data_IF_157161206900
#
_entry.id   IF_157161206900
#
_cell.length_a   1.000
_cell.length_b   1.000
_cell.length_c   1.000
_cell.angle_alpha   90.00
_cell.angle_beta   90.00
_cell.angle_gamma   90.00
#
_symmetry.space_group_name_H-M   'P 1'
#
loop_
_entity.id
_entity.type
_entity.pdbx_description
1 polymer ?
#
# COMPACT_ATOMS: atom_id res chain seq x y z
N UNK A 1 -7.95 -14.25 19.52
CA UNK A 1 -8.22 -15.04 18.08
C UNK A 1 -9.52 -14.57 17.29
N UNK A 2 -10.55 -14.68 17.77
CA UNK A 2 -11.47 -13.88 17.36
C UNK A 2 -11.31 -12.43 16.17
N UNK A 3 -10.60 -11.62 16.76
CA UNK A 3 -10.45 -10.74 15.81
C UNK A 3 -9.15 -10.92 15.08
N UNK A 4 -8.57 -11.61 15.13
CA UNK A 4 -7.13 -11.57 14.30
C UNK A 4 -7.48 -11.96 12.95
N UNK A 5 -8.50 -13.33 12.81
CA UNK A 5 -8.85 -13.61 11.18
C UNK A 5 -9.81 -12.75 10.72
N UNK A 6 -11.10 -12.45 11.15
CA UNK A 6 -11.35 -11.23 10.10
C UNK A 6 -10.29 -10.28 9.35
N UNK A 7 -9.53 -9.76 10.54
CA UNK A 7 -8.44 -8.44 10.11
C UNK A 7 -7.13 -9.14 9.34
N UNK A 8 -6.93 -10.59 9.37
CA UNK A 8 -6.41 -10.83 8.29
C UNK A 8 -6.51 -10.88 6.84
N UNK A 9 -7.83 -11.65 7.04
CA UNK A 9 -8.84 -12.00 5.65
C UNK A 9 -8.63 -10.50 4.97
N UNK A 10 -8.76 -8.99 5.51
CA UNK A 10 -8.61 -7.89 5.24
C UNK A 10 -7.74 -7.32 4.97
N UNK A 11 -6.46 -8.12 5.65
CA UNK A 11 -5.28 -7.56 5.19
C UNK A 11 -4.58 -8.62 4.02
N UNK A 12 -5.27 -9.80 3.57
CA UNK A 12 -4.68 -10.53 2.37
C UNK A 12 -5.02 -9.69 1.35
N UNK A 13 -6.43 -9.00 0.80
CA UNK A 13 -6.54 -8.40 0.10
C UNK A 13 -5.74 -7.29 -0.42
N UNK A 14 -5.25 -6.55 0.74
CA UNK A 14 -4.69 -5.10 0.75
C UNK A 14 -3.01 -5.32 0.46
N UNK A 15 -2.43 -6.36 1.25
CA UNK A 15 -1.16 -6.73 0.97
C UNK A 15 -0.79 -7.07 -0.22
N UNK A 16 -1.41 -7.87 -1.14
CA UNK A 16 -1.75 -8.36 -2.65
C UNK A 16 -1.34 -6.91 -3.41
N UNK A 17 -2.69 -6.50 -3.56
CA UNK A 17 -2.68 -4.62 -3.84
C UNK A 17 -1.88 -4.41 -3.58
N UNK A 18 -1.28 -4.02 -2.95
CA UNK A 18 -0.20 -3.13 -2.58
C UNK A 18 1.45 -3.74 -2.67
N UNK A 19 1.09 -4.54 -2.86
CA UNK A 19 2.59 -5.73 -3.44
C UNK A 19 2.53 -5.68 -4.63
N UNK A 20 1.48 -5.49 -5.25
CA UNK A 20 1.21 -5.37 -7.01
C UNK A 20 1.98 -3.73 -7.53
N UNK A 21 1.32 -3.19 -6.63
CA UNK A 21 1.48 -1.29 -6.82
C UNK A 21 3.17 -1.41 -6.68
N UNK A 22 3.73 -1.74 -5.62
CA UNK A 22 4.81 -1.58 -5.56
C UNK A 22 6.29 -2.27 -6.18
N UNK A 23 6.18 -3.20 -6.88
CA UNK A 23 6.36 -3.84 -7.98
C UNK A 23 6.18 -3.34 -9.26
N UNK A 24 5.05 -2.98 -9.37
CA UNK A 24 4.77 -2.46 -10.79
C UNK A 24 5.80 -1.62 -11.81
N UNK A 25 6.62 -1.05 -10.94
CA UNK A 25 7.59 -0.49 -12.15
C UNK A 25 8.37 -1.62 -12.77
N UNK A 26 8.89 -2.73 -12.43
CA UNK A 26 9.98 -3.72 -13.03
C UNK A 26 9.21 -5.13 -13.87
N UNK A 27 7.88 -4.64 -14.06
CA UNK A 27 7.37 -5.21 -15.19
C UNK A 27 6.33 -6.24 -14.73
N UNK A 28 5.60 -6.68 -15.10
CA UNK A 28 4.75 -8.07 -15.16
C UNK A 28 4.87 -9.52 -15.08
N UNK A 29 6.16 -9.37 -15.11
CA UNK A 29 7.14 -10.63 -14.45
C UNK A 29 7.36 -10.83 -12.92
N UNK A 30 7.59 -9.04 -12.42
CA UNK A 30 7.83 -9.43 -11.06
C UNK A 30 6.25 -8.97 -10.18
N UNK A 31 5.10 -9.15 -10.48
CA UNK A 31 4.17 -8.87 -10.12
C UNK A 31 4.05 -10.10 -8.74
N UNK A 32 4.07 -11.17 -9.39
CA UNK A 32 4.09 -12.29 -8.27
C UNK A 32 5.08 -12.39 -6.76
N UNK A 33 6.64 -11.72 -7.27
CA UNK A 33 6.96 -11.60 -6.18
C UNK A 33 6.54 -10.27 -5.60
N UNK A 34 6.13 -9.08 -5.71
CA UNK A 34 5.40 -8.07 -5.20
C UNK A 34 4.48 -8.57 -4.37
N UNK A 35 3.34 -8.97 -4.82
CA UNK A 35 2.56 -10.18 -3.81
C UNK A 35 2.96 -10.61 -2.50
N UNK A 36 4.64 -11.57 -2.57
CA UNK A 36 4.74 -11.97 -1.73
C UNK A 36 5.57 -11.23 -0.99
N UNK A 37 5.70 -10.18 -1.10
CA UNK A 37 6.44 -9.24 -0.39
C UNK A 37 5.59 -8.06 0.34
N UNK A 38 4.61 -7.95 -0.40
CA UNK A 38 3.40 -6.95 0.50
C UNK A 38 2.43 -8.24 1.55
N UNK A 39 2.30 -9.27 1.27
CA UNK A 39 2.10 -10.43 2.47
C UNK A 39 3.50 -10.45 3.37
N UNK A 40 4.74 -10.59 3.43
CA UNK A 40 6.19 -10.82 3.82
C UNK A 40 6.16 -9.60 4.95
N UNK A 41 5.50 -8.42 4.37
CA UNK A 41 5.37 -6.93 5.01
C UNK A 41 4.76 -7.28 6.43
N UNK A 42 3.07 -7.72 5.94
CA UNK A 42 2.52 -8.23 7.25
C UNK A 42 3.04 -9.56 8.01
N UNK A 43 3.40 -10.24 7.77
CA UNK A 43 3.83 -10.97 8.38
C UNK A 43 5.13 -10.12 9.83
N UNK A 44 5.84 -10.07 8.54
CA UNK A 44 7.60 -10.00 10.19
C UNK A 44 7.32 -8.05 10.25
N UNK A 45 6.88 -7.20 9.95
CA UNK A 45 6.51 -5.83 10.22
C UNK A 45 5.32 -6.08 11.47
N UNK A 46 4.22 -6.58 10.86
CA UNK A 46 3.18 -6.50 11.54
C UNK A 46 3.30 -7.06 12.54
N UNK A 47 3.69 -8.34 12.92
CA UNK A 47 4.09 -9.11 13.65
C UNK A 47 5.04 -8.58 14.70
N UNK A 48 6.11 -7.87 14.33
CA UNK A 48 7.11 -7.09 15.24
C UNK A 48 6.21 -5.87 15.71
N UNK A 49 5.77 -5.09 15.10
CA UNK A 49 5.14 -3.96 15.60
C UNK A 49 4.03 -4.31 16.60
N UNK A 50 3.00 -5.20 16.52
CA UNK A 50 1.99 -6.17 17.59
C UNK A 50 2.87 -5.97 18.75
N UNK A 51 3.95 -7.06 18.69
CA UNK A 51 4.79 -7.47 20.03
C UNK A 51 5.15 -6.07 20.72
N UNK A 52 5.75 -5.34 20.22
CA UNK A 52 6.95 -4.37 20.61
C UNK A 52 6.08 -2.85 20.71
N UNK A 53 4.73 -3.01 20.02
CA UNK A 53 3.66 -1.63 20.15
C UNK A 53 3.24 -1.24 21.30
N UNK A 54 3.30 -0.42 21.31
CA UNK A 54 2.46 0.53 22.39
C UNK A 54 0.96 0.33 22.57
N UNK A 55 0.01 -0.22 21.46
CA UNK A 55 -1.23 -0.37 21.05
C UNK A 55 -1.77 -2.09 21.23
N UNK A 56 -2.93 -2.00 21.88
CA UNK A 56 -2.86 -4.17 22.13
C UNK A 56 -3.72 -3.97 20.58
N UNK A 57 -4.52 -3.61 20.07
CA UNK A 57 -5.22 -4.01 18.52
C UNK A 57 -4.84 -3.62 17.45
N UNK A 58 -3.62 -2.69 17.30
CA UNK A 58 -2.90 -2.02 16.12
C UNK A 58 -2.68 -3.33 15.13
N UNK A 59 -2.95 -2.88 14.19
CA UNK A 59 -2.64 -4.28 13.09
C UNK A 59 -1.66 -3.21 12.26
N UNK A 60 -0.52 -3.57 12.07
CA UNK A 60 0.18 -2.91 11.16
C UNK A 60 0.36 -3.52 9.56
N UNK A 61 0.67 -2.91 8.56
CA UNK A 61 0.42 -3.66 7.08
C UNK A 61 0.92 -2.56 6.12
N UNK A 62 1.46 -3.24 5.24
CA UNK A 62 1.24 -1.90 4.17
C UNK A 62 0.18 -1.36 3.61
N UNK A 63 0.26 -0.36 3.06
CA UNK A 63 -1.03 1.03 2.63
C UNK A 63 -0.43 1.03 1.15
N UNK A 64 -1.20 2.06 0.53
CA UNK A 64 -1.51 2.35 -0.56
C UNK A 64 -0.17 3.94 -0.52
N UNK A 65 0.08 4.87 0.18
CA UNK A 65 0.76 5.55 0.24
C UNK A 65 2.54 5.11 0.30
N UNK A 66 2.71 4.53 1.39
CA UNK A 66 4.25 3.22 1.16
C UNK A 66 4.32 2.43 0.21
N UNK A 67 3.50 1.82 -0.63
CA UNK A 67 3.29 1.25 -1.72
C UNK A 67 3.90 2.07 -3.20
N UNK A 68 3.37 3.20 -3.13
CA UNK A 68 3.60 4.08 -4.29
C UNK A 68 5.25 4.71 -3.94
N UNK A 69 5.28 4.91 -2.74
CA UNK A 69 6.37 5.38 -2.47
C UNK A 69 7.68 4.66 -2.89
N UNK A 70 7.62 2.98 -2.65
CA UNK A 70 8.80 2.41 -2.70
C UNK A 70 8.38 2.09 -4.24
N UNK A 71 7.62 1.75 -5.04
CA UNK A 71 7.19 1.32 -6.45
C UNK A 71 8.02 3.22 -7.05
N UNK A 72 8.01 3.97 -6.65
CA UNK A 72 8.63 5.08 -7.15
C UNK A 72 10.08 5.29 -6.83
N UNK A 73 10.58 4.83 -5.97
CA UNK A 73 11.94 4.39 -5.42
C UNK A 73 12.38 3.36 -6.44
N UNK A 74 11.83 2.37 -6.89
CA UNK A 74 12.20 1.48 -7.95
C UNK A 74 12.42 2.18 -9.49
N UNK A 75 11.31 2.72 -9.54
CA UNK A 75 11.37 3.66 -10.94
C UNK A 75 12.45 4.65 -10.63
N UNK A 76 12.94 5.36 -9.65
CA UNK A 76 14.49 6.24 -9.89
C UNK A 76 15.43 5.55 -10.03
N UNK A 77 15.35 4.10 -8.52
CA UNK A 77 16.92 3.21 -9.16
C UNK A 77 16.63 2.84 -10.75
N UNK A 78 15.65 1.83 -11.82
CA UNK A 78 15.94 1.33 -12.43
C UNK A 78 16.13 3.13 -13.62
N UNK A 79 15.92 4.16 -13.73
CA UNK A 79 16.39 4.97 -14.12
C UNK A 79 17.77 5.74 -13.84
N UNK A 80 18.16 5.49 -12.78
CA UNK A 80 19.51 6.00 -12.80
C UNK A 80 20.66 5.26 -13.67
N UNK A 81 21.55 6.67 -14.03
CA UNK A 81 22.77 5.99 -14.68
C UNK A 81 23.55 4.73 -14.44
N UNK A 82 23.94 4.70 -13.26
CA UNK A 82 24.19 3.64 -12.75
C UNK A 82 23.92 2.13 -12.83
N UNK A 83 22.47 1.71 -13.36
CA UNK A 83 21.45 0.70 -13.97
C UNK A 83 21.33 0.99 -14.98
N UNK A 84 21.38 1.84 -16.07
CA UNK A 84 20.77 2.32 -17.68
C UNK A 84 22.03 2.31 -18.34
N UNK A 85 23.08 1.75 -17.63
CA UNK A 85 24.30 1.95 -18.76
C UNK A 85 24.76 0.72 -18.93
N UNK A 86 23.83 -0.30 -18.40
CA UNK A 86 23.88 -1.96 -18.23
C UNK A 86 23.07 -2.42 -19.36
N UNK A 87 23.56 -3.59 -20.10
CA UNK A 87 22.25 -3.67 -21.55
C UNK A 87 21.82 -4.62 -20.44
N UNK A 88 21.48 -5.09 -19.97
CA UNK A 88 20.99 -6.07 -18.90
C UNK A 88 20.92 -5.08 -17.20
N UNK A 89 20.00 -4.53 -16.72
CA UNK A 89 19.78 -3.71 -15.39
C UNK A 89 19.56 -5.11 -14.39
N UNK A 90 20.38 -5.45 -13.76
CA UNK A 90 20.84 -6.39 -12.24
C UNK A 90 19.18 -6.09 -11.27
N UNK A 91 17.62 -6.73 -11.96
CA UNK A 91 17.05 -6.40 -11.77
C UNK A 91 16.76 -7.01 -9.71
N UNK A 92 17.68 -7.65 -9.34
CA UNK A 92 17.83 -8.17 -8.17
C UNK A 92 18.43 -7.43 -7.31
N UNK A 93 20.06 -6.45 -8.01
CA UNK A 93 20.02 -5.61 -7.10
C UNK A 93 19.28 -4.37 -6.87
N UNK A 94 18.56 -4.15 -7.96
CA UNK A 94 17.75 -2.85 -7.60
C UNK A 94 16.37 -3.21 -6.28
N UNK A 95 15.66 -4.41 -6.54
CA UNK A 95 14.70 -4.99 -5.13
C UNK A 95 16.02 -5.41 -4.05
N UNK A 96 17.02 -5.78 -3.93
CA UNK A 96 17.83 -5.68 -2.82
C UNK A 96 18.03 -3.88 -2.23
N UNK A 97 18.32 -2.96 -3.41
CA UNK A 97 18.69 -1.40 -2.52
C UNK A 97 17.08 -1.45 -2.36
N UNK A 98 15.97 -1.43 -2.97
CA UNK A 98 14.49 -0.67 -2.80
C UNK A 98 14.18 -1.43 -1.50
N UNK A 99 14.80 -2.50 -0.97
CA UNK A 99 14.61 -3.20 0.17
C UNK A 99 15.44 -2.79 1.56
N UNK A 100 16.68 -2.15 0.86
CA UNK A 100 17.75 -1.56 1.58
C UNK A 100 16.92 -0.09 2.16
N UNK A 101 16.61 0.49 1.26
CA UNK A 101 15.58 1.73 1.48
C UNK A 101 14.55 1.62 2.46
N UNK A 102 13.90 0.53 2.59
CA UNK A 102 12.85 0.10 4.09
C UNK A 102 13.51 -0.37 5.05
N UNK A 103 14.68 -0.78 5.04
CA UNK A 103 15.47 -0.89 6.09
C UNK A 103 15.99 0.02 7.16
N UNK A 104 16.01 1.45 6.07
CA UNK A 104 17.07 2.25 6.21
C UNK A 104 15.69 3.29 7.04
N UNK A 105 14.46 3.24 6.39
CA UNK A 105 13.61 4.11 6.98
C UNK A 105 13.19 3.59 8.18
N UNK A 106 13.20 2.12 8.08
CA UNK A 106 13.16 1.75 9.69
C UNK A 106 14.11 2.27 10.87
N UNK A 107 15.12 2.39 10.53
CA UNK A 107 16.25 2.92 11.48
C UNK A 107 15.63 4.45 11.49
N UNK A 108 15.16 5.33 10.67
CA UNK A 108 14.76 6.57 10.61
C UNK A 108 13.14 6.72 11.36
N UNK A 109 13.08 5.81 11.34
CA UNK A 109 11.72 5.37 12.64
C UNK A 109 12.17 5.64 14.00
N UNK A 110 13.01 4.72 14.28
CA UNK A 110 13.37 4.09 15.86
C UNK A 110 14.25 5.48 16.25
N UNK A 111 14.80 6.25 15.30
CA UNK A 111 15.79 7.78 15.86
C UNK A 111 14.49 8.50 16.12
N UNK A 112 12.83 8.30 14.94
CA UNK A 112 12.23 9.50 15.45
C UNK A 112 11.68 9.00 16.90
N UNK A 113 11.15 7.68 16.94
CA UNK A 113 10.64 7.31 18.65
C UNK A 113 11.85 7.82 20.03
N UNK A 114 13.08 7.91 19.74
CA UNK A 114 14.11 8.32 20.49
C UNK A 114 14.66 9.50 20.83
N UNK A 115 14.39 10.34 19.21
CA UNK A 115 13.80 11.75 19.83
C UNK A 115 12.60 12.67 20.38
N UNK A 116 11.99 11.30 20.51
CA UNK A 116 10.37 11.81 21.18
C UNK A 116 9.68 12.64 20.34
N UNK A 117 9.57 12.27 19.21
CA UNK A 117 8.85 13.08 18.05
C UNK A 117 7.46 12.19 18.09
N UNK A 118 7.26 11.22 18.35
CA UNK A 118 5.63 10.67 18.72
C UNK A 118 4.76 11.73 19.30
N UNK A 119 5.23 12.76 20.21
CA UNK A 119 4.31 13.34 21.00
C UNK A 119 4.14 14.65 19.99
N UNK A 120 4.73 14.65 18.71
CA UNK A 120 4.44 15.98 17.96
C UNK A 120 3.01 15.48 17.05
N UNK A 121 2.68 14.36 17.03
CA UNK A 121 1.36 13.77 16.58
C UNK A 121 0.41 15.34 16.51
N UNK A 122 0.13 15.50 17.40
CA UNK A 122 -0.94 16.43 18.03
C UNK A 122 -1.12 17.79 17.46
N UNK A 123 0.38 18.22 16.46
CA UNK A 123 0.61 18.99 16.00
C UNK A 123 0.48 19.51 14.61
N UNK A 124 0.27 17.67 14.01
CA UNK A 124 0.38 17.39 12.65
C UNK A 124 -1.66 18.12 11.77
N UNK A 125 -1.32 18.89 10.99
CA UNK A 125 -2.71 19.74 10.42
C UNK A 125 -3.23 18.82 9.60
N UNK A 126 -4.44 18.59 10.08
CA UNK A 126 -5.29 17.29 9.75
C UNK A 126 -5.25 17.45 7.85
N UNK A 127 -5.73 19.03 7.65
CA UNK A 127 -6.17 18.69 6.29
C UNK A 127 -4.99 18.86 5.13
N UNK A 128 -2.95 18.77 6.11
CA UNK A 128 -2.41 18.46 5.02
C UNK A 128 -2.60 17.23 4.78
N UNK A 129 -2.36 16.06 5.86
CA UNK A 129 -2.54 14.43 6.05
C UNK A 129 -3.66 14.17 4.88
N UNK A 130 -4.86 15.15 4.59
CA UNK A 130 -5.70 14.65 3.44
C UNK A 130 -5.40 14.85 2.51
N UNK A 131 -4.84 15.83 1.91
CA UNK A 131 -4.02 16.43 0.94
C UNK A 131 -2.99 15.70 0.35
N UNK A 132 -2.65 14.75 1.25
CA UNK A 132 -1.34 13.79 0.63
C UNK A 132 -1.91 12.77 0.22
N UNK A 133 -3.14 12.28 1.09
CA UNK A 133 -4.08 11.02 0.92
C UNK A 133 -4.46 10.87 -0.55
N UNK A 134 -5.30 12.13 -0.73
CA UNK A 134 -6.13 12.68 -1.69
C UNK A 134 -4.87 12.36 -3.07
N UNK A 135 -4.40 12.90 -3.59
CA UNK A 135 -2.99 13.37 -4.67
C UNK A 135 -2.62 11.90 -4.51
N UNK A 136 -1.50 10.83 -3.26
CA UNK A 136 -1.51 9.66 -3.99
C UNK A 136 -2.48 9.01 -4.28
N UNK A 137 -3.85 8.98 -3.66
CA UNK A 137 -5.12 8.13 -4.26
C UNK A 137 -5.17 8.63 -5.60
N UNK A 138 -4.89 9.92 -6.35
CA UNK A 138 -5.44 10.09 -7.70
C UNK A 138 -4.21 9.95 -8.51
N UNK A 139 -2.66 9.74 -8.08
CA UNK A 139 -2.06 9.31 -9.01
C UNK A 139 -1.94 7.90 -9.09
N UNK A 140 -2.39 7.05 -8.18
CA UNK A 140 -2.36 5.56 -8.20
C UNK A 140 -3.74 5.14 -8.80
N UNK A 141 -4.53 6.00 -8.99
CA UNK A 141 -6.28 5.80 -10.09
C UNK A 141 -5.47 6.13 -11.57
N UNK A 142 -4.91 7.01 -11.33
CA UNK A 142 -3.96 7.48 -12.89
C UNK A 142 -2.82 6.27 -13.27
N UNK A 143 -2.51 5.49 -12.61
CA UNK A 143 -1.47 4.42 -13.20
C UNK A 143 -2.39 3.10 -13.20
N UNK A 144 -3.49 2.94 -12.72
CA UNK A 144 -4.09 1.62 -12.93
C UNK A 144 -4.91 2.04 -14.11
N UNK A 145 -5.26 3.05 -14.51
CA UNK A 145 -5.92 3.04 -16.05
C UNK A 145 -5.78 2.10 -17.26
N UNK A 146 -4.43 2.00 -17.32
CA UNK A 146 -3.89 0.78 -18.34
C UNK A 146 -4.56 -0.21 -17.87
N UNK A 147 -4.39 -0.83 -17.16
CA UNK A 147 -4.97 -2.43 -16.10
C UNK A 147 -6.16 -2.47 -16.26
N UNK A 148 -6.80 -1.22 -15.98
CA UNK A 148 -8.55 -0.77 -15.91
C UNK A 148 -9.27 -1.30 -17.51
N UNK A 149 -8.22 -0.77 -18.43
CA UNK A 149 -8.94 -0.83 -19.71
C UNK A 149 -8.38 -1.56 -20.78
N UNK A 150 -7.28 -2.23 -20.18
CA UNK A 150 -6.60 -3.33 -21.21
C UNK A 150 -5.93 -2.94 -22.43
N UNK A 151 -5.35 -1.65 -21.70
CA UNK A 151 -4.66 -1.30 -23.22
C UNK A 151 -2.80 -0.56 -22.33
N UNK A 152 -2.32 -0.21 -23.26
CA UNK A 152 -0.52 0.23 -23.21
C UNK A 152 -0.91 1.48 -23.72
N UNK A 153 -1.29 2.37 -22.81
CA UNK A 153 -1.12 4.22 -22.97
C UNK A 153 0.06 4.41 -23.34
N UNK A 154 0.48 4.75 -24.41
CA UNK A 154 1.71 5.53 -24.96
C UNK A 154 1.28 6.88 -24.74
N UNK A 155 1.91 7.69 -23.59
CA UNK A 155 1.61 8.99 -24.06
C UNK A 155 2.24 9.80 -25.23
N UNK A 156 3.12 9.34 -25.61
CA UNK A 156 3.87 9.66 -26.82
C UNK A 156 3.42 9.33 -28.03
N UNK A 157 2.21 8.62 -28.11
CA UNK A 157 1.41 7.77 -29.29
C UNK A 157 0.06 8.83 -29.80
N UNK A 158 -0.30 9.54 -28.17
CA UNK A 158 -1.16 10.22 -28.51
C UNK A 158 -2.65 9.45 -27.79
N UNK A 159 -3.11 10.19 -26.61
CA UNK A 159 -4.51 9.81 -26.22
C UNK A 159 -5.27 9.14 -26.85
N UNK A 160 -5.88 9.43 -27.91
CA UNK A 160 -6.79 9.00 -28.85
C UNK A 160 -6.73 7.91 -29.62
N UNK A 161 -5.42 7.25 -30.30
CA UNK A 161 -5.18 5.83 -30.10
C UNK A 161 -5.49 5.02 -29.19
N UNK A 162 -4.95 5.26 -27.92
CA UNK A 162 -5.33 4.53 -26.71
C UNK A 162 -6.60 4.31 -26.80
N UNK A 163 -7.79 5.46 -26.96
CA UNK A 163 -8.47 4.88 -26.57
C UNK A 163 -9.52 4.06 -27.60
N UNK A 164 -8.89 3.80 -28.66
CA UNK A 164 -9.56 3.18 -30.06
C UNK A 164 -9.08 1.51 -29.34
N UNK A 165 -8.34 1.14 -28.91
CA UNK A 165 -8.01 -0.06 -28.62
C UNK A 165 -8.29 -0.40 -26.96
N UNK A 166 -9.57 0.27 -26.00
CA UNK A 166 -9.87 -0.75 -25.22
C UNK A 166 -10.29 -1.94 -25.59
N UNK A 167 -9.81 -2.84 -24.75
CA UNK A 167 -10.55 -3.53 -24.25
C UNK A 167 -12.24 -4.05 -23.78
N UNK A 168 -13.31 -3.94 -24.33
CA UNK A 168 -14.16 -4.01 -23.86
C UNK A 168 -14.78 -4.99 -22.57
N UNK A 169 -13.69 -6.45 -22.75
CA UNK A 169 -14.08 -7.66 -21.66
C UNK A 169 -13.34 -7.13 -20.49
N UNK A 170 -11.96 -6.25 -20.55
CA UNK A 170 -11.48 -6.50 -19.61
C UNK A 170 -11.83 -4.88 -18.57
N UNK A 171 -12.79 -3.82 -19.56
CA UNK A 171 -13.60 -3.17 -18.66
C UNK A 171 -14.28 -3.61 -18.10
N UNK A 172 -15.23 -4.69 -18.42
CA UNK A 172 -16.35 -5.25 -17.85
C UNK A 172 -16.06 -5.80 -16.79
N UNK A 173 -14.34 -6.74 -16.77
CA UNK A 173 -14.32 -7.69 -15.60
C UNK A 173 -13.94 -6.35 -14.14
N UNK A 174 -13.37 -5.12 -14.88
CA UNK A 174 -12.90 -3.79 -13.65
C UNK A 174 -14.37 -3.42 -13.33
N UNK A 175 -15.06 -3.27 -13.92
CA UNK A 175 -16.61 -2.40 -13.17
C UNK A 175 -17.24 -3.43 -12.37
N UNK A 176 -17.58 -4.69 -13.03
CA UNK A 176 -17.85 -6.14 -12.47
C UNK A 176 -17.31 -6.17 -10.80
N UNK A 177 -15.69 -6.03 -10.68
CA UNK A 177 -14.93 -6.00 -9.55
C UNK A 177 -15.76 -4.58 -8.66
N UNK A 178 -15.83 -3.73 -8.87
CA UNK A 178 -15.97 -2.30 -8.30
C UNK A 178 -17.62 -2.20 -7.47
N UNK A 179 -18.37 -2.96 -8.86
CA UNK A 179 -19.98 -3.21 -8.48
C UNK A 179 -20.03 -3.98 -7.06
N UNK A 180 -19.31 -5.34 -7.36
CA UNK A 180 -19.62 -6.44 -6.54
C UNK A 180 -18.62 -5.73 -5.00
N UNK A 181 -17.77 -4.97 -4.93
CA UNK A 181 -17.38 -4.40 -3.41
C UNK A 181 -18.28 -3.27 -3.03
N UNK A 182 -18.83 -2.23 -3.74
CA UNK A 182 -19.80 -1.35 -3.77
C UNK A 182 -21.10 -1.98 -3.00
N UNK A 183 -21.76 -3.47 -3.69
CA UNK A 183 -22.20 -4.16 -3.15
C UNK A 183 -22.28 -4.75 -1.70
N UNK A 184 -21.23 -5.23 -1.64
CA UNK A 184 -20.18 -5.85 -0.31
C UNK A 184 -20.37 -5.14 0.43
N UNK A 185 -20.17 -3.38 0.20
CA UNK A 185 -20.38 -2.82 1.51
C UNK A 185 -21.61 -2.12 1.73
N UNK A 186 -22.24 -2.10 1.06
CA UNK A 186 -23.63 -1.97 1.06
C UNK A 186 -24.50 -2.44 1.85
N UNK A 187 -24.31 -4.08 1.91
CA UNK A 187 -25.04 -5.07 2.35
C UNK A 187 -24.50 -5.96 3.16
N UNK A 188 -22.94 -5.26 3.59
CA UNK A 188 -22.49 -5.43 5.00
C UNK A 188 -22.90 -7.00 5.34
N UNK A 189 -21.57 -8.00 4.26
CA UNK A 189 -21.61 -8.83 4.28
C UNK A 189 -20.22 -9.82 4.77
N UNK A 190 -20.95 -10.37 5.34
CA UNK A 190 -19.97 -11.48 6.18
C UNK A 190 -18.46 -11.60 5.53
N UNK A 191 -18.24 -11.57 4.47
CA UNK A 191 -17.15 -11.36 4.03
C UNK A 191 -16.54 -10.04 3.95
N UNK A 192 -15.16 -9.70 3.68
CA UNK A 192 -14.60 -8.25 3.49
C UNK A 192 -14.53 -8.00 1.79
N UNK A 193 -15.75 -6.90 1.78
CA UNK A 193 -15.62 -6.58 0.48
C UNK A 193 -15.04 -6.62 -0.55
N UNK A 194 -13.40 -6.05 -0.33
CA UNK A 194 -11.87 -6.38 -1.36
C UNK A 194 -12.11 -7.80 -1.68
N UNK A 195 -12.03 -8.66 -0.97
CA UNK A 195 -12.24 -10.10 -0.98
C UNK A 195 -12.90 -10.51 -2.02
N UNK A 196 -14.33 -9.91 -1.79
CA UNK A 196 -15.31 -10.42 -2.36
C UNK A 196 -15.38 -10.27 -4.12
N UNK A 197 -15.39 -8.54 -4.28
CA UNK A 197 -14.35 -8.32 -5.30
C UNK A 197 -13.23 -9.07 -6.53
N UNK A 198 -12.11 -8.99 -5.81
CA UNK A 198 -11.38 -10.11 -5.96
C UNK A 198 -11.76 -11.82 -6.96
N UNK A 199 -12.48 -12.21 -6.06
CA UNK A 199 -13.01 -13.53 -5.78
C UNK A 199 -13.91 -13.35 -7.12
N UNK A 200 -15.06 -12.71 -7.38
CA UNK A 200 -15.91 -12.16 -8.31
C UNK A 200 -15.86 -12.14 -9.35
N UNK A 201 -14.33 -10.44 -9.59
CA UNK A 201 -14.13 -10.09 -10.98
C UNK A 201 -13.15 -11.32 -11.25
N UNK A 202 -12.37 -12.52 -10.68
CA UNK A 202 -11.68 -13.56 -11.24
C UNK A 202 -12.67 -14.61 -11.84
N UNK A 203 -13.86 -14.75 -11.06
CA UNK A 203 -15.20 -15.40 -11.47
C UNK A 203 -15.31 -14.76 -13.03
N UNK A 204 -15.68 -14.08 -13.03
CA UNK A 204 -16.06 -13.11 -14.53
C UNK A 204 -15.18 -12.69 -15.45
N UNK A 205 -14.06 -12.53 -15.05
CA UNK A 205 -12.78 -13.39 -16.20
C UNK A 205 -12.97 -14.66 -16.88
N UNK A 206 -12.68 -15.53 -15.77
CA UNK A 206 -12.99 -16.64 -15.72
C UNK A 206 -14.02 -17.30 -17.38
N UNK A 207 -15.00 -17.12 -16.35
CA UNK A 207 -16.15 -17.35 -17.46
C UNK A 207 -15.98 -16.36 -19.16
N UNK A 208 -15.72 -14.77 -19.04
CA UNK A 208 -15.55 -14.74 -20.46
C UNK A 208 -14.07 -15.55 -21.54
N UNK A 209 -13.25 -15.66 -20.57
CA UNK A 209 -12.21 -16.46 -20.91
C UNK A 209 -12.55 -18.08 -21.96
N UNK A 210 -14.13 -18.75 -21.06
CA UNK A 210 -14.04 -19.71 -22.06
C UNK A 210 -15.64 -19.47 -23.14
N UNK A 211 -15.64 -18.03 -23.15
CA UNK A 211 -16.70 -17.55 -24.37
C UNK A 211 -15.93 -17.06 -25.74
N UNK A 212 -14.76 -16.24 -24.90
CA UNK A 212 -14.31 -14.88 -25.47
C UNK A 212 -12.99 -15.48 -26.11
N UNK A 213 -12.19 -15.11 -27.20
CA UNK A 213 -10.64 -15.11 -27.66
C UNK A 213 -9.93 -14.80 -26.50
N UNK A 214 -9.14 -15.57 -25.88
CA UNK A 214 -7.85 -15.02 -25.02
C UNK A 214 -7.06 -13.79 -25.39
N UNK A 215 -7.28 -13.37 -26.80
CA UNK A 215 -5.93 -11.84 -27.21
C UNK A 215 -7.15 -10.89 -26.18
N UNK A 216 -8.42 -11.16 -26.42
CA UNK A 216 -9.00 -9.62 -25.86
C UNK A 216 -9.35 -9.70 -24.08
N UNK A 217 -8.74 -10.33 -23.54
CA UNK A 217 -8.42 -10.38 -22.19
C UNK A 217 -7.20 -9.88 -21.87
N UNK A 218 -7.30 -9.17 -20.66
CA UNK A 218 -5.92 -8.55 -20.08
C UNK A 218 -5.55 -9.56 -19.58
N UNK A 219 -4.14 -9.50 -18.90
CA UNK A 219 -3.29 -10.55 -18.06
C UNK A 219 -3.99 -10.93 -16.88
N UNK A 220 -3.11 -12.26 -16.63
CA UNK A 220 -3.49 -12.76 -15.21
C UNK A 220 -2.35 -12.25 -14.26
N UNK A 221 -2.13 -12.22 -13.07
CA UNK A 221 -0.62 -12.18 -12.41
C UNK A 221 0.36 -13.51 -12.83
N UNK A 222 -0.44 -14.72 -13.10
CA UNK A 222 0.35 -15.57 -13.74
C UNK A 222 1.32 -16.54 -12.08
N UNK A 223 2.25 -16.61 -12.79
CA UNK A 223 3.14 -17.49 -11.46
C UNK A 223 3.48 -16.81 -10.03
N UNK A 224 2.56 -16.86 -8.75
CA UNK A 224 3.28 -16.90 -7.34
C UNK A 224 4.29 -17.54 -7.36
N UNK A 225 5.76 -17.06 -7.10
CA UNK A 225 6.77 -18.04 -6.09
C UNK A 225 6.53 -18.38 -5.27
N UNK A 226 6.62 -19.59 -5.14
CA UNK A 226 6.42 -20.27 -3.85
C UNK A 226 7.85 -19.51 -2.71
N UNK A 227 7.76 -18.94 -2.04
CA UNK A 227 8.56 -18.39 -1.27
C UNK A 227 8.34 -18.58 0.16
N UNK A 228 9.72 -19.39 0.75
CA UNK A 228 9.84 -19.46 2.29
C UNK A 228 10.54 -18.25 2.55
N UNK A 229 10.42 -17.81 3.81
CA UNK A 229 11.43 -16.28 4.06
C UNK A 229 12.33 -17.04 4.62
N UNK A 230 13.51 -15.87 3.67
CA UNK A 230 14.93 -16.31 3.81
C UNK A 230 15.58 -14.88 3.96
N UNK A 231 16.74 -15.07 4.45
CA UNK A 231 17.65 -14.26 4.90
C UNK A 231 18.33 -13.25 3.67
N UNK A 232 18.30 -14.38 2.47
CA UNK A 232 18.77 -13.51 1.61
C UNK A 232 19.04 -12.38 1.45
N UNK A 233 17.88 -11.26 1.16
CA UNK A 233 18.01 -10.18 1.42
C UNK A 233 18.80 -9.32 2.33
N UNK A 234 19.53 -9.89 3.46
CA UNK A 234 20.75 -9.48 4.37
C UNK A 234 22.21 -9.27 3.83
N UNK A 235 22.11 -10.65 3.01
CA UNK A 235 23.39 -10.87 2.12
C UNK A 235 23.37 -10.02 0.70
N UNK A 236 22.17 -9.94 -0.28
CA UNK A 236 22.61 -9.41 -0.69
C UNK A 236 22.81 -7.46 -0.65
N UNK A 237 22.09 -7.53 0.64
CA UNK A 237 22.45 -5.74 0.69
C UNK A 237 24.08 -5.63 0.45
N UNK A 238 24.78 -6.31 1.25
CA UNK A 238 26.08 -5.94 1.45
C UNK A 238 26.60 -6.32 -0.55
N UNK A 239 26.28 -7.29 -1.48
CA UNK A 239 26.65 -7.63 -2.60
C UNK A 239 25.93 -6.45 -3.70
N UNK A 240 24.97 -5.89 -3.27
CA UNK A 240 24.18 -4.97 -4.52
C UNK A 240 24.89 -3.55 -4.23
N UNK A 241 25.62 -3.16 -3.10
CA UNK A 241 26.85 -2.40 -3.43
C UNK A 241 27.83 -2.21 -3.91
N UNK A 242 28.50 -2.81 -5.52
CA UNK A 242 29.48 -3.18 -5.41
C UNK A 242 30.75 -1.78 -5.13
N UNK A 243 31.94 -1.50 -5.16
CA UNK A 243 32.61 -0.17 -5.08
C UNK A 243 31.96 0.87 -5.28
N UNK A 244 31.98 2.20 -4.42
CA UNK A 244 31.53 3.12 -4.47
C UNK A 244 29.88 3.52 -5.02
N UNK A 245 29.16 2.40 -5.50
CA UNK A 245 27.99 2.62 -5.80
C UNK A 245 26.85 3.18 -4.73
N UNK A 246 27.44 3.17 -3.45
CA UNK A 246 26.28 3.50 -2.08
C UNK A 246 26.38 5.20 -2.37
N UNK A 247 27.80 5.74 -2.24
CA UNK A 247 28.18 7.22 -2.65
C UNK A 247 27.12 7.63 -3.87
N UNK A 248 26.90 6.82 -4.82
CA UNK A 248 26.13 7.43 -5.98
C UNK A 248 24.75 7.42 -5.98
N UNK A 249 24.46 6.29 -5.10
CA UNK A 249 22.95 6.32 -5.30
C UNK A 249 22.72 6.67 -3.52
N UNK A 250 23.29 7.11 -2.63
CA UNK A 250 22.99 8.25 -1.83
C UNK A 250 21.96 9.08 -1.56
N UNK A 251 21.84 10.08 -2.90
CA UNK A 251 21.20 11.57 -3.25
C UNK A 251 19.69 10.71 -3.44
N UNK A 252 19.25 9.22 -4.06
CA UNK A 252 18.51 8.61 -4.26
C UNK A 252 17.49 7.71 -3.12
N UNK A 253 18.55 7.29 -1.96
CA UNK A 253 18.18 6.03 -1.30
C UNK A 253 17.58 6.59 0.27
N UNK A 254 19.08 8.27 0.28
CA UNK A 254 18.33 8.65 2.08
C UNK A 254 17.28 9.28 2.07
N UNK A 255 16.92 10.71 0.90
CA UNK A 255 15.27 11.23 0.66
C UNK A 255 14.68 10.44 0.86
N UNK A 256 14.52 9.16 -0.10
CA UNK A 256 13.57 7.98 0.05
C UNK A 256 13.17 7.52 1.23
N UNK A 257 14.24 6.95 2.12
CA UNK A 257 14.25 6.14 2.88
C UNK A 257 13.59 7.15 4.21
N UNK A 258 14.26 8.52 4.48
CA UNK A 258 13.19 9.30 5.50
C UNK A 258 11.87 9.75 5.02
N UNK A 259 11.43 9.76 3.92
CA UNK A 259 10.58 10.28 3.17
C UNK A 259 9.05 9.02 3.45
N UNK A 260 9.61 7.90 3.50
CA UNK A 260 8.98 6.35 4.01
C UNK A 260 8.84 6.87 5.50
N UNK A 261 9.91 6.64 5.95
CA UNK A 261 9.83 7.02 7.81
C UNK A 261 8.90 8.32 8.23
N UNK A 262 8.81 9.24 7.79
CA UNK A 262 8.10 10.38 8.09
C UNK A 262 6.90 10.12 7.23
N UNK A 263 5.90 9.26 6.45
CA UNK A 263 4.88 9.22 6.30
C UNK A 263 4.58 8.00 6.94
N UNK A 264 5.12 6.99 7.20
CA UNK A 264 4.91 6.01 8.32
C UNK A 264 4.49 6.00 9.32
N UNK A 265 5.53 7.06 10.24
CA UNK A 265 5.24 7.61 11.01
C UNK A 265 3.67 8.19 11.42
N UNK A 266 4.07 9.47 10.84
CA UNK A 266 2.81 9.92 10.72
C UNK A 266 1.52 9.22 10.80
N UNK A 267 1.03 7.98 9.43
CA UNK A 267 0.11 7.30 9.50
C UNK A 267 -0.02 6.33 11.07
N UNK A 268 0.94 5.88 11.52
CA UNK A 268 0.80 5.29 12.79
C UNK A 268 0.82 5.78 13.66
N UNK A 269 0.99 7.24 14.03
CA UNK A 269 0.56 7.95 14.87
C UNK A 269 -0.68 8.56 14.89
N UNK A 270 -1.62 8.83 13.35
CA UNK A 270 -2.94 8.97 13.70
C UNK A 270 -3.85 8.01 13.71
N UNK A 271 -2.88 6.59 13.25
CA UNK A 271 -3.97 5.53 13.62
C UNK A 271 -3.79 5.11 15.24
N UNK A 272 -2.98 5.54 16.00
CA UNK A 272 -2.92 5.30 17.33
C UNK A 272 -4.32 6.25 17.85
N UNK A 273 -3.51 7.83 17.51
CA UNK A 273 -4.47 8.48 17.83
C UNK A 273 -6.05 7.96 18.12
N UNK A 274 -6.57 7.62 16.63
CA UNK A 274 -8.10 7.28 16.61
C UNK A 274 -8.08 6.36 17.32
N UNK A 275 -7.18 5.13 17.63
CA UNK A 275 -7.37 3.91 18.65
C UNK A 275 -7.44 4.39 19.60
N UNK A 276 -6.74 5.50 20.35
CA UNK A 276 -6.61 5.82 21.98
C UNK A 276 -8.33 6.24 21.67
N UNK A 277 -8.96 6.98 21.13
CA UNK A 277 -10.50 7.64 20.86
C UNK A 277 -11.73 6.28 21.01
N UNK A 278 -11.26 5.26 20.68
CA UNK A 278 -12.08 3.76 20.29
C UNK A 278 -12.09 2.99 21.75
N UNK A 279 -10.69 2.77 21.73
CA UNK A 279 -10.50 1.87 22.88
C UNK A 279 -10.35 2.55 24.96
N UNK A 280 -10.53 4.05 24.41
CA UNK A 280 -9.90 4.99 25.54
C UNK A 280 -8.75 4.75 26.73
N UNK A 281 -7.51 4.10 25.60
CA UNK A 281 -6.66 3.82 26.12
C UNK A 281 -5.75 5.22 26.07
N UNK A 282 -4.06 4.92 26.58
CA UNK A 282 -3.30 5.90 26.43
C UNK A 282 -2.30 5.25 25.72
N UNK A 283 -1.85 5.09 24.67
CA UNK A 283 -1.02 4.33 24.40
C UNK A 283 0.34 5.53 23.71
N UNK A 284 1.61 4.88 23.73
CA UNK A 284 2.62 6.23 23.80
C UNK A 284 3.27 6.17 22.40
N UNK A 285 3.14 6.89 21.85
CA UNK A 285 3.34 7.41 20.24
C UNK A 285 4.79 7.23 20.57
N UNK A 286 5.88 7.88 20.95
CA UNK A 286 7.25 7.00 20.84
C UNK A 286 7.56 5.64 21.17
N UNK A 287 7.13 5.62 21.74
CA UNK A 287 7.37 3.70 21.88
C UNK A 287 6.25 2.72 20.29
N UNK A 288 5.41 3.79 19.73
CA UNK A 288 4.92 2.90 18.91
C UNK A 288 5.59 3.31 17.56
N UNK A 289 6.36 4.45 17.00
CA UNK A 289 7.72 4.49 16.35
C UNK A 289 8.75 3.89 16.51
N UNK A 290 9.03 3.51 17.92
CA UNK A 290 10.38 2.59 17.46
C UNK A 290 9.92 1.04 17.29
N UNK A 291 8.69 0.41 17.78
CA UNK A 291 7.93 -0.75 17.37
C UNK A 291 7.51 -1.13 15.81
N UNK A 292 7.52 0.11 15.10
CA UNK A 292 7.21 0.42 13.54
C UNK A 292 8.23 0.18 12.78
N UNK A 293 9.52 1.13 13.13
CA UNK A 293 10.94 1.05 13.04
C UNK A 293 11.49 -0.24 12.40
N UNK A 294 11.26 -0.71 13.98
CA UNK A 294 11.71 -2.31 14.43
C UNK A 294 11.13 -3.45 13.22
N UNK A 295 10.15 -3.08 13.20
CA UNK A 295 9.00 -3.76 11.92
C UNK A 295 9.75 -3.88 10.86
N UNK A 296 9.63 -2.33 10.48
CA UNK A 296 10.36 -2.01 9.03
C UNK A 296 11.93 -2.51 8.72
N UNK A 297 12.68 -2.82 9.75
CA UNK A 297 13.78 -3.01 9.29
C UNK A 297 14.22 -4.27 9.15
N UNK A 298 13.01 -5.29 10.10
CA UNK A 298 13.16 -6.57 9.96
C UNK A 298 12.60 -7.22 9.31
N UNK A 299 11.45 -6.67 8.61
CA UNK A 299 10.23 -7.16 7.52
C UNK A 299 11.66 -6.70 6.15
N UNK A 300 12.10 -5.71 6.08
CA UNK A 300 13.06 -5.17 4.67
C UNK A 300 13.98 -6.24 4.76
N UNK A 301 14.84 -7.31 5.64
CA UNK A 301 15.61 -8.05 5.41
C UNK A 301 14.88 -9.42 5.66
N UNK A 302 13.51 -9.54 5.07
CA UNK A 302 12.87 -10.66 4.81
C UNK A 302 11.84 -10.62 3.38
N UNK A 303 12.54 -9.16 2.82
CA UNK A 303 12.02 -9.14 1.59
C UNK A 303 10.40 -8.04 2.24
N UNK A 304 10.11 -7.64 2.88
CA UNK A 304 9.11 -6.95 3.07
C UNK A 304 8.83 -5.37 2.46
N UNK A 305 7.87 -4.84 1.98
CA UNK A 305 7.81 -3.48 1.74
C UNK A 305 7.56 -2.44 2.81
N UNK A 306 7.47 -1.62 2.75
CA UNK A 306 7.28 -0.14 4.17
C UNK A 306 5.91 -0.23 5.08
N UNK A 307 5.88 -0.88 5.80
CA UNK A 307 4.47 -1.00 6.71
C UNK A 307 4.21 0.38 7.43
N UNK A 308 3.42 0.64 7.76
CA UNK A 308 2.94 1.75 9.06
C UNK A 308 1.06 0.81 9.54
N UNK A 309 1.08 1.51 10.43
CA UNK A 309 -0.69 1.14 11.59
C UNK A 309 -1.88 1.64 10.26
N UNK A 310 -2.37 0.95 10.42
CA UNK A 310 -3.72 0.84 9.91
C UNK A 310 -4.68 0.82 10.20
N UNK A 311 -5.31 2.03 10.55
CA UNK A 311 -6.90 2.28 11.05
C UNK A 311 -7.74 1.52 10.66
N UNK A 312 -8.44 1.42 9.72
CA UNK A 312 -9.14 -0.18 9.07
C UNK A 312 -9.10 -1.30 9.65
N UNK A 313 -8.00 -2.06 9.21
CA UNK A 313 -7.25 -3.09 9.77
C UNK A 313 -7.80 -3.36 11.55
N UNK A 314 -6.98 -2.12 12.01
CA UNK A 314 -7.07 -2.13 13.75
C UNK A 314 -8.67 -2.18 13.94
N UNK A 315 -9.39 -1.22 13.36
CA UNK A 315 -11.04 -0.74 14.17
C UNK A 315 -11.96 -2.24 13.54
N UNK A 316 -11.44 -3.13 12.45
CA UNK A 316 -12.36 -4.16 12.11
C UNK A 316 -11.74 -5.47 13.63
N UNK A 317 -10.22 -5.41 14.16
CA UNK A 317 -9.77 -6.48 14.78
C UNK A 317 -10.34 -5.96 16.19
N UNK A 318 -10.00 -4.76 16.64
CA UNK A 318 -11.17 -4.43 17.80
C UNK A 318 -12.94 -4.94 18.04
N UNK A 319 -13.48 -4.30 16.58
CA UNK A 319 -15.27 -5.11 16.63
C UNK A 319 -15.54 -6.50 16.64
N UNK A 320 -14.15 -7.08 16.16
CA UNK A 320 -14.25 -8.87 15.67
C UNK A 320 -14.11 -8.96 17.54
N UNK A 321 -13.64 -8.73 18.50
CA UNK A 321 -13.57 -8.63 19.56
C UNK A 321 -12.06 -8.52 20.09
N UNK A 322 -10.45 -8.43 19.80
CA UNK A 322 -9.33 -8.30 19.85
C UNK A 322 -9.53 -6.96 21.17
N UNK A 323 -8.43 -7.77 22.38
CA UNK A 323 -8.39 -6.88 23.16
C UNK A 323 -7.16 -6.78 23.62
N UNK A 324 -5.87 -7.63 22.50
CA UNK A 324 -4.79 -8.19 23.33
C UNK A 324 -3.87 -7.63 22.28
N UNK A 325 -2.27 -7.66 22.31
CA UNK A 325 -1.46 -7.58 21.31
C UNK A 325 -1.48 -8.67 20.23
N UNK A 326 -1.74 -10.15 21.06
CA UNK A 326 -1.93 -11.05 20.50
C UNK A 326 -2.66 -11.24 19.23
N UNK A 327 -3.80 -10.78 18.98
CA UNK A 327 -4.33 -10.06 17.99
C UNK A 327 -3.58 -10.30 16.46
N UNK A 328 -2.24 -9.10 17.13
CA UNK A 328 -1.67 -8.68 15.69
C UNK A 328 -0.67 -9.89 15.35
N UNK A 329 0.05 -10.57 16.09
CA UNK A 329 0.90 -11.79 16.18
C UNK A 329 0.16 -12.39 15.40
N UNK A 330 -1.20 -13.01 16.05
CA UNK A 330 -1.91 -13.94 14.90
C UNK A 330 -2.16 -13.43 13.85
N UNK A 331 -2.61 -12.61 13.55
CA UNK A 331 -2.65 -11.52 11.96
C UNK A 331 -1.71 -11.88 11.43
N UNK A 332 -1.07 -11.90 11.53
CA UNK A 332 0.81 -11.95 10.64
C UNK A 332 0.57 -13.91 11.09
N UNK A 333 0.48 -14.63 11.53
CA UNK A 333 1.14 -16.22 11.32
C UNK A 333 -0.68 -16.32 10.49
N UNK A 334 -1.98 -15.77 10.47
CA UNK A 334 -2.75 -16.65 9.80
C UNK A 334 -1.95 -15.84 7.89
N UNK A 335 -1.53 -14.60 8.13
CA UNK A 335 -1.32 -14.55 6.80
C UNK A 335 -0.17 -15.16 5.97
N UNK A 336 0.81 -15.68 6.82
CA UNK A 336 1.85 -16.60 6.67
C UNK A 336 1.05 -17.88 6.26
N UNK A 337 0.21 -18.57 7.02
CA UNK A 337 -0.62 -19.60 6.61
C UNK A 337 -1.23 -19.19 5.11
N UNK A 338 -1.77 -18.34 4.81
CA UNK A 338 -2.11 -18.14 3.42
C UNK A 338 -1.76 -17.74 2.33
N UNK A 339 0.18 -18.05 2.60
CA UNK A 339 1.14 -17.67 1.49
C UNK A 339 1.25 -18.75 1.30
N UNK A 340 0.94 -19.91 2.25
CA UNK A 340 1.10 -21.25 1.95
C UNK A 340 0.47 -22.25 1.53
N UNK A 341 -0.86 -21.30 1.37
CA UNK A 341 -1.95 -22.36 0.81
C UNK A 341 -2.94 -21.86 -0.61
N UNK A 342 -2.41 -20.61 -0.74
CA UNK A 342 -2.82 -19.91 -1.21
C UNK A 342 -2.15 -19.00 -2.74
N UNK A 343 -0.97 -19.20 -2.02
CA UNK A 343 0.02 -18.80 -3.70
C UNK A 343 -0.17 -19.06 -4.86
N UNK A 344 -0.40 -20.85 -5.01
CA UNK A 344 -0.95 -20.86 -6.74
C UNK A 344 -1.97 -20.38 -6.92
N UNK A 345 -3.07 -20.59 -6.24
CA UNK A 345 -4.41 -19.61 -6.42
C UNK A 345 -4.34 -18.30 -7.38
N UNK A 346 -3.35 -17.59 -5.83
CA UNK A 346 -3.03 -15.85 -6.04
C UNK A 346 -3.19 -16.09 -8.08
N UNK A 347 -1.92 -16.72 -8.59
CA UNK A 347 -1.98 -16.58 -9.77
C UNK A 347 -2.89 -16.53 -11.01
N UNK A 348 -4.37 -17.37 -10.75
CA UNK A 348 -5.39 -16.94 -11.59
C UNK A 348 -6.04 -15.80 -11.76
N UNK A 349 -5.77 -14.79 -10.50
CA UNK A 349 -6.35 -13.57 -10.61
C UNK A 349 -5.67 -12.61 -11.89
N UNK A 350 -6.99 -12.13 -12.43
CA UNK A 350 -6.35 -11.01 -13.45
C UNK A 350 -6.08 -9.83 -12.84
N UNK A 351 -5.40 -9.10 -13.52
CA UNK A 351 -5.29 -7.84 -13.51
C UNK A 351 -6.15 -6.98 -13.24
N UNK A 352 -6.89 -6.94 -14.31
CA UNK A 352 -8.09 -5.71 -14.05
C UNK A 352 -8.95 -5.74 -12.97
N UNK A 353 -8.77 -7.17 -12.90
CA UNK A 353 -9.96 -7.79 -10.94
C UNK A 353 -9.86 -6.63 -10.26
N UNK A 354 -7.55 -6.63 -10.05
CA UNK A 354 -7.32 -6.00 -8.58
C UNK A 354 -7.07 -4.68 -8.98
N UNK A 355 -6.96 -4.07 -10.51
CA UNK A 355 -6.81 -2.58 -10.57
C UNK A 355 -8.41 -2.14 -10.28
N UNK A 356 -9.44 -3.06 -10.55
CA UNK A 356 -10.47 -2.35 -9.78
C UNK A 356 -10.61 -2.22 -8.79
N UNK A 357 -9.84 -3.08 -7.78
CA UNK A 357 -9.95 -2.79 -6.32
C UNK A 357 -9.12 -1.96 -6.01
N UNK A 358 -8.34 -1.43 -6.81
CA UNK A 358 -7.27 -0.74 -6.08
C UNK A 358 -7.90 0.88 -6.67
N UNK A 359 -8.78 0.98 -7.72
CA UNK A 359 -9.16 2.21 -8.28
C UNK A 359 -10.59 2.46 -6.68
N UNK A 360 -11.27 1.18 -6.32
CA UNK A 360 -12.35 1.24 -5.72
C UNK A 360 -11.97 1.70 -4.28
N UNK A 361 -10.59 1.33 -3.68
CA UNK A 361 -10.00 1.35 -2.10
C UNK A 361 -9.86 3.23 -2.11
N UNK A 362 -9.00 3.82 -3.68
CA UNK A 362 -8.52 5.16 -3.92
C UNK A 362 -9.61 5.72 -3.40
N UNK A 363 -10.92 6.08 -4.02
CA UNK A 363 -11.75 6.04 -4.57
C UNK A 363 -12.23 6.84 -3.03
N UNK A 364 -12.57 5.13 -2.30
CA UNK A 364 -13.45 5.36 -0.68
C UNK A 364 -11.97 5.93 -0.25
N UNK A 365 -10.75 6.10 -0.38
CA UNK A 365 -10.04 7.22 0.80
C UNK A 365 -10.19 8.83 0.45
N UNK A 366 -10.84 9.03 -0.28
CA UNK A 366 -10.77 10.62 -1.03
C UNK A 366 -12.26 10.65 -0.36
N UNK A 367 -13.40 10.05 -0.42
CA UNK A 367 -14.68 10.00 -0.83
C UNK A 367 -15.28 10.44 0.52
N UNK A 368 -15.06 9.68 1.47
CA UNK A 368 -14.69 9.60 2.89
C UNK A 368 -14.87 11.10 3.83
N UNK A 369 -13.84 11.93 3.50
CA UNK A 369 -13.34 12.80 4.36
C UNK A 369 -13.73 14.38 4.04
N UNK A 370 -12.78 14.07 2.74
CA UNK A 370 -12.76 15.46 2.08
C UNK A 370 -14.25 16.28 1.39
N UNK A 371 -14.87 14.89 0.76
CA UNK A 371 -16.47 15.28 0.73
C UNK A 371 -17.41 15.84 1.68
N UNK A 372 -16.85 15.54 3.18
CA UNK A 372 -17.28 15.93 4.36
C UNK A 372 -17.44 17.38 4.42
N UNK A 373 -15.96 17.70 4.06
CA UNK A 373 -16.15 18.96 4.27
C UNK A 373 -16.75 19.78 2.97
N UNK A 374 -16.39 20.00 2.10
CA UNK A 374 -17.09 20.25 0.97
C UNK A 374 -18.52 20.39 1.28
N UNK A 375 -19.53 19.32 1.87
CA UNK A 375 -21.17 19.16 1.76
C UNK A 375 -20.87 20.27 3.27
N UNK A 376 -20.22 20.14 4.11
CA UNK A 376 -20.29 21.37 5.53
C UNK A 376 -20.33 22.68 5.12
N UNK A 377 -18.83 23.00 4.06
CA UNK A 377 -18.82 24.10 3.13
C UNK A 377 -20.61 25.04 2.66
N UNK A 378 -20.64 23.88 1.72
CA UNK A 378 -22.54 23.88 0.58
C UNK A 378 -23.82 23.74 1.62
N UNK A 379 -23.93 23.08 2.92
CA UNK A 379 -24.66 23.22 3.78
C UNK A 379 -24.96 24.16 4.85
N UNK A 380 -23.94 25.45 4.90
CA UNK A 380 -24.12 26.61 5.91
C UNK A 380 -24.00 26.21 7.41
N UNK A 381 -23.97 25.00 7.82
CA UNK A 381 -24.29 24.09 9.46
C UNK A 381 -23.21 24.01 9.39
N UNK A 382 -21.71 24.95 10.26
CA UNK A 382 -21.01 24.78 11.41
C UNK A 382 -20.10 25.76 11.74
N UNK A 383 -19.47 26.34 12.74
CA UNK A 383 -18.84 26.99 13.39
C UNK A 383 -17.69 27.47 11.94
N UNK A 384 -17.49 28.60 11.73
CA UNK A 384 -16.44 29.16 10.63
C UNK A 384 -16.42 28.93 9.56
N UNK A 385 -17.23 29.17 8.26
CA UNK A 385 -17.23 29.14 6.95
C UNK A 385 -15.68 29.04 6.62
N UNK A 386 -14.85 30.18 6.93
CA UNK A 386 -13.33 30.82 6.65
C UNK A 386 -12.45 29.69 7.08
N UNK A 387 -12.44 28.75 8.09
CA UNK A 387 -11.48 27.48 8.80
C UNK A 387 -11.93 26.85 7.74
N UNK A 388 -12.99 26.24 7.32
CA UNK A 388 -13.46 25.01 6.59
C UNK A 388 -12.98 25.62 5.14
N UNK A 389 -12.87 26.93 4.49
CA UNK A 389 -12.28 27.61 3.42
C UNK A 389 -10.86 26.99 3.43
N UNK A 390 -10.21 27.44 4.25
CA UNK A 390 -8.69 27.25 4.86
C UNK A 390 -8.37 25.89 4.65
N UNK A 391 -9.18 24.98 5.34
CA UNK A 391 -8.78 23.64 5.46
C UNK A 391 -8.63 23.09 3.74
N UNK A 392 -9.96 23.56 2.79
CA UNK A 392 -9.77 23.23 1.95
C UNK A 392 -8.78 23.46 0.55
N UNK A 393 -8.06 24.70 0.92
CA UNK A 393 -7.32 25.49 -0.13
C UNK A 393 -5.85 24.63 0.28
N UNK A 394 -5.76 24.09 1.59
CA UNK A 394 -4.48 23.71 2.52
C UNK A 394 -4.55 22.07 1.47
N UNK A 395 -5.95 21.56 1.45
CA UNK A 395 -5.84 20.15 1.04
C UNK A 395 -5.59 20.36 -0.35
N UNK A 396 -6.32 21.04 -0.87
CA UNK A 396 -5.76 21.40 -2.55
C UNK A 396 -4.42 21.77 -3.13
N UNK A 397 -4.04 22.80 -2.29
CA UNK A 397 -2.42 23.09 -2.68
C UNK A 397 -1.71 21.54 -2.47
N UNK A 398 -1.61 21.10 -1.41
CA UNK A 398 -0.44 20.10 -1.01
C UNK A 398 -1.19 18.51 -1.97
N UNK A 399 -2.32 18.92 -2.22
CA UNK A 399 -2.65 17.70 -3.29
C UNK A 399 -2.41 18.09 -4.64
N UNK A 400 -2.50 19.82 -5.47
CA UNK A 400 -1.56 19.88 -6.09
C UNK A 400 0.13 19.88 -6.33
N UNK A 401 0.44 20.34 -5.00
CA UNK A 401 1.83 20.43 -5.04
C UNK A 401 2.39 18.76 -5.16
N UNK A 402 1.94 18.05 -4.38
CA UNK A 402 2.06 16.63 -4.54
C UNK A 402 1.86 15.96 -6.07
N UNK A 403 0.78 15.99 -6.65
CA UNK A 403 0.72 15.62 -8.60
C UNK A 403 2.04 16.38 -9.04
N UNK A 404 2.38 17.74 -8.91
CA UNK A 404 3.27 18.30 -9.32
C UNK A 404 4.54 17.72 -9.30
N UNK A 405 5.21 17.55 -7.88
CA UNK A 405 6.54 17.11 -7.49
C UNK A 405 6.61 15.48 -7.54
N UNK A 406 5.48 14.78 -7.73
CA UNK A 406 5.23 13.43 -7.78
C UNK A 406 5.19 13.05 -6.57
N UNK A 407 5.20 13.11 -5.41
CA UNK A 407 5.58 12.80 -4.20
C UNK A 407 6.57 12.70 -3.55
N UNK A 408 7.36 12.83 -4.76
CA UNK A 408 8.90 11.86 -4.68
C UNK A 408 9.90 12.94 -5.56
N UNK A 409 10.58 13.79 -4.20
CA UNK A 409 12.05 14.65 -4.36
C UNK A 409 12.60 14.13 -3.58
#
# INVERSE_FOLDING_TARGET
>A
LSGALPASVLSLSGNIVYGMIAFAPLGPEFVGAGIIAGMFSSVFNGLIAALFGSTKIMISGPNVPAAFIFASVITKLVNTSYFNSSVNPDMVSVISIAFFVVFLSGIFQILFGLLRLGTLVKNISYPVVLGIINGTSLLIIFSQINSCLGIELNLSEGIFKGLAQISLPTLVVTLCTILIIFWGNTYKTKLPPHLLGILGGTCVYHIFKIVLPLETLGPIIGEVPFAVPSLSYLVSFYSAFPDNAFFLLFPVIVPAAFAIAVLGSIESLLTLVSLQNITRSRPRGNRELIAQGIGNSVGAIFGGIPVSGYLGRSTLNYSSGARTQFSGVFCGLYILFFILILGKPMGYIPTSAMAGVVVYICAQLMNNRSLLIIKKIFKGKGLNRSELLLDLIIILTVMVVGLMFNFII
#
